data_IF_939779930497
#
_entry.id   IF_939779930497
#
_cell.length_a   1.000
_cell.length_b   1.000
_cell.length_c   1.000
_cell.angle_alpha   90.00
_cell.angle_beta   90.00
_cell.angle_gamma   90.00
#
_symmetry.space_group_name_H-M   'P 1'
#
loop_
_entity.id
_entity.type
_entity.pdbx_description
1 polymer ?
#
# COMPACT_ATOMS: atom_id res chain seq x y z
N UNK A 1 -24.54 -9.47 -15.21
CA UNK A 1 -24.03 -9.36 -14.15
C UNK A 1 -22.83 -8.68 -14.47
N UNK A 2 -22.37 -7.84 -13.52
CA UNK A 2 -21.19 -7.13 -13.73
C UNK A 2 -19.73 -7.88 -12.94
N UNK A 3 -19.19 -8.02 -14.09
CA UNK A 3 -17.50 -8.66 -13.14
C UNK A 3 -17.16 -8.64 -12.26
N UNK A 4 -16.55 -9.30 -11.24
CA UNK A 4 -15.91 -9.05 -10.46
C UNK A 4 -14.42 -7.75 -10.06
N UNK A 5 -13.77 -7.84 -11.53
CA UNK A 5 -13.02 -6.64 -12.25
C UNK A 5 -13.52 -5.39 -12.15
N UNK A 6 -14.92 -5.42 -12.67
CA UNK A 6 -15.58 -3.92 -13.08
C UNK A 6 -15.84 -3.43 -11.68
N UNK A 7 -16.49 -4.50 -10.69
CA UNK A 7 -17.12 -4.04 -8.99
C UNK A 7 -15.43 -3.31 -8.44
N UNK A 8 -14.11 -3.87 -8.75
CA UNK A 8 -13.22 -3.25 -8.43
C UNK A 8 -12.51 -2.14 -8.80
N UNK A 9 -12.95 -2.14 -9.80
CA UNK A 9 -12.36 -0.89 -10.86
C UNK A 9 -13.91 0.57 -10.23
N UNK A 10 -14.93 -0.11 -10.55
CA UNK A 10 -15.58 0.74 -9.75
C UNK A 10 -15.27 1.74 -8.10
N UNK A 11 -15.05 0.33 -7.24
CA UNK A 11 -14.44 0.63 -5.79
C UNK A 11 -13.49 1.71 -5.70
N UNK A 12 -12.47 1.24 -6.64
CA UNK A 12 -11.02 2.12 -6.61
C UNK A 12 -11.21 3.40 -7.01
N UNK A 13 -11.90 3.88 -8.56
CA UNK A 13 -12.75 5.15 -9.14
C UNK A 13 -13.25 5.62 -7.83
N UNK A 14 -14.75 5.21 -7.22
CA UNK A 14 -15.25 5.72 -6.46
C UNK A 14 -13.98 6.24 -5.34
N UNK A 15 -13.77 5.50 -4.68
CA UNK A 15 -12.47 6.14 -3.40
C UNK A 15 -11.25 7.24 -3.95
N UNK A 16 -10.59 7.09 -5.27
CA UNK A 16 -10.13 8.31 -5.75
C UNK A 16 -10.60 9.52 -5.96
N UNK A 17 -12.29 9.29 -6.82
CA UNK A 17 -13.48 10.48 -6.58
C UNK A 17 -13.62 10.85 -5.37
N UNK A 18 -13.39 9.88 -4.41
CA UNK A 18 -13.93 10.51 -2.25
C UNK A 18 -12.61 11.27 -2.19
N UNK A 19 -11.65 11.21 -2.34
CA UNK A 19 -10.03 11.54 -1.87
C UNK A 19 -9.88 12.62 -3.19
N UNK A 20 -9.99 13.08 -3.95
CA UNK A 20 -9.60 14.24 -4.55
C UNK A 20 -10.09 15.51 -3.89
N UNK A 21 -11.87 15.70 -3.58
CA UNK A 21 -11.91 16.72 -2.50
C UNK A 21 -11.05 17.00 -1.59
N UNK A 22 -10.99 16.19 -0.95
CA UNK A 22 -9.93 16.41 0.99
C UNK A 22 -9.02 16.72 0.38
N UNK A 23 -7.79 16.62 -0.86
CA UNK A 23 -6.83 16.85 -1.53
C UNK A 23 -6.92 18.52 -1.87
N UNK A 24 -7.84 18.75 -2.57
CA UNK A 24 -7.82 20.00 -3.11
C UNK A 24 -8.35 20.81 -1.88
N UNK A 25 -9.00 20.68 -0.98
CA UNK A 25 -8.98 21.10 0.42
C UNK A 25 -8.42 21.02 1.02
N UNK A 26 -7.14 20.30 1.39
CA UNK A 26 -5.97 20.48 2.09
C UNK A 26 -5.08 21.27 1.86
N UNK A 27 -4.53 21.61 -0.04
CA UNK A 27 -3.83 22.04 -0.19
C UNK A 27 -4.27 23.92 -0.66
N UNK A 28 -5.54 23.38 -0.49
CA UNK A 28 -6.00 25.21 -1.06
C UNK A 28 -6.19 26.09 0.54
N UNK A 29 -5.87 25.41 1.80
CA UNK A 29 -6.14 26.23 3.11
C UNK A 29 -4.94 25.92 3.77
N UNK A 30 -3.75 25.04 3.13
CA UNK A 30 -2.43 25.29 4.33
C UNK A 30 -1.89 24.52 3.07
N UNK A 31 -0.42 25.19 3.45
CA UNK A 31 0.87 25.04 3.09
C UNK A 31 1.56 23.04 3.24
N UNK A 32 1.78 22.24 2.43
CA UNK A 32 2.53 21.11 2.74
C UNK A 32 3.00 20.90 4.07
N UNK A 33 3.94 22.21 3.90
CA UNK A 33 5.19 22.33 5.44
C UNK A 33 4.43 22.43 6.34
N UNK A 34 3.13 23.23 6.80
CA UNK A 34 2.51 23.39 7.76
C UNK A 34 1.54 22.23 8.53
N UNK A 35 1.53 21.51 7.12
CA UNK A 35 0.48 20.20 7.26
C UNK A 35 1.27 18.96 7.97
N UNK A 36 2.56 19.35 7.68
CA UNK A 36 3.83 18.36 8.37
C UNK A 36 4.35 18.78 9.94
N UNK A 37 3.81 20.14 9.65
CA UNK A 37 4.34 20.33 11.54
C UNK A 37 2.94 19.83 12.10
N UNK A 38 2.01 20.45 11.66
CA UNK A 38 0.80 19.93 12.44
C UNK A 38 0.66 18.39 13.01
N UNK A 39 0.64 17.47 11.47
CA UNK A 39 0.84 16.06 11.88
C UNK A 39 1.62 15.82 12.67
N UNK A 40 3.33 16.09 12.92
CA UNK A 40 4.27 15.92 13.67
C UNK A 40 3.78 16.08 15.20
N UNK A 41 2.82 17.81 15.65
CA UNK A 41 2.70 18.38 16.85
C UNK A 41 1.36 17.61 17.45
N UNK A 42 0.69 16.01 16.74
CA UNK A 42 -0.90 15.75 17.11
C UNK A 42 0.08 13.70 17.15
N UNK A 43 0.06 13.39 18.38
CA UNK A 43 0.24 11.98 18.08
C UNK A 43 -0.74 10.64 17.44
N UNK A 44 -1.88 11.11 17.40
CA UNK A 44 -2.96 10.24 16.60
C UNK A 44 -2.76 10.72 15.09
N UNK A 45 -2.46 11.93 14.76
CA UNK A 45 -1.80 12.31 13.51
C UNK A 45 -0.41 11.52 13.18
N UNK A 46 0.42 11.37 13.90
CA UNK A 46 1.54 11.23 13.16
C UNK A 46 1.31 10.17 13.63
N UNK A 47 0.29 9.21 14.34
CA UNK A 47 0.44 7.27 14.27
C UNK A 47 -0.02 7.07 12.85
N UNK A 48 -0.81 8.29 12.31
CA UNK A 48 -1.65 7.75 11.24
C UNK A 48 -0.93 8.20 9.93
N UNK A 49 -0.18 9.15 9.78
CA UNK A 49 1.17 9.56 8.71
C UNK A 49 2.17 8.53 8.88
N UNK A 50 2.89 7.63 10.13
CA UNK A 50 3.45 6.66 10.20
C UNK A 50 2.73 4.94 10.04
N UNK A 51 1.70 5.12 10.56
CA UNK A 51 0.84 4.13 9.00
C UNK A 51 1.26 4.35 7.64
N UNK A 52 0.54 5.08 7.28
CA UNK A 52 0.71 5.55 5.61
C UNK A 52 2.02 5.24 5.44
N UNK A 53 3.28 5.55 5.98
CA UNK A 53 4.52 5.26 5.27
C UNK A 53 4.72 3.60 5.71
N UNK A 54 4.18 3.19 5.83
CA UNK A 54 4.17 1.55 6.49
C UNK A 54 3.94 0.88 5.05
N UNK A 55 2.39 1.28 4.87
CA UNK A 55 1.74 0.95 3.93
C UNK A 55 2.31 1.03 2.16
N UNK A 56 2.43 2.58 2.12
CA UNK A 56 3.12 3.33 1.21
C UNK A 56 4.46 2.48 0.75
N UNK A 57 5.13 2.23 1.80
CA UNK A 57 6.22 0.97 1.15
C UNK A 57 5.88 -0.20 0.32
N UNK A 58 5.12 -1.08 1.21
CA UNK A 58 4.85 -2.31 0.48
C UNK A 58 4.24 -2.08 -0.34
N UNK A 59 3.21 -1.04 -0.82
CA UNK A 59 2.91 -0.66 -2.36
C UNK A 59 3.88 -0.08 -3.43
N UNK A 60 4.80 0.74 -2.67
CA UNK A 60 5.87 0.83 -3.73
C UNK A 60 6.85 -0.40 -4.01
N UNK A 61 6.84 -1.20 -3.00
CA UNK A 61 7.67 -2.16 -3.73
C UNK A 61 6.51 -2.94 -4.67
N UNK A 62 5.28 -3.41 -4.46
CA UNK A 62 4.45 -3.87 -5.07
C UNK A 62 4.75 -3.39 -6.69
N UNK A 63 4.74 -2.30 -6.80
CA UNK A 63 4.48 -1.57 -8.17
C UNK A 63 6.06 -1.75 -8.74
N UNK A 64 7.02 -1.72 -8.31
CA UNK A 64 8.79 -1.97 -8.67
C UNK A 64 8.13 -3.50 -8.88
N UNK A 65 8.20 -4.27 -8.18
CA UNK A 65 8.23 -5.94 -8.23
C UNK A 65 7.27 -6.30 -9.67
N UNK A 66 6.42 -5.89 -9.70
CA UNK A 66 5.35 -6.04 -10.68
C UNK A 66 5.72 -5.32 -12.13
N UNK A 67 6.11 -4.24 -11.91
CA UNK A 67 6.70 -3.47 -13.09
C UNK A 67 8.18 -3.38 -13.56
N UNK A 68 9.46 -3.57 -12.36
CA UNK A 68 10.81 -3.57 -13.17
C UNK A 68 11.65 -4.97 -12.56
N UNK A 69 10.53 -5.93 -12.14
CA UNK A 69 11.25 -7.28 -12.32
C UNK A 69 10.89 -8.42 -13.33
N UNK A 70 12.60 -8.71 -13.79
CA UNK A 70 12.11 -9.95 -14.66
C UNK A 70 12.12 -11.22 -13.99
N UNK A 71 12.38 -11.20 -12.22
CA UNK A 71 11.93 -13.07 -11.58
C UNK A 71 10.08 -12.96 -11.99
N UNK A 72 9.59 -11.96 -11.95
CA UNK A 72 8.14 -12.40 -11.64
C UNK A 72 7.21 -11.60 -13.26
N UNK A 73 7.41 -12.29 -14.21
CA UNK A 73 6.87 -12.28 -15.61
C UNK A 73 5.27 -12.39 -15.37
N UNK A 74 4.87 -11.56 -16.10
CA UNK A 74 3.26 -11.07 -16.97
C UNK A 74 3.14 -11.47 -18.12
N UNK A 75 2.53 -12.82 -18.40
CA UNK A 75 2.19 -13.21 -19.72
C UNK A 75 2.00 -12.11 -20.73
N UNK A 76 2.76 -12.25 -21.81
CA UNK A 76 2.97 -11.07 -22.87
C UNK A 76 3.01 -9.70 -22.27
N UNK A 77 4.02 -9.15 -21.27
CA UNK A 77 4.25 -8.21 -20.72
C UNK A 77 5.91 -8.24 -20.61
N UNK A 78 6.69 -7.15 -21.52
CA UNK A 78 8.06 -6.73 -21.13
C UNK A 78 8.30 -6.00 -19.54
N UNK A 79 9.12 -6.34 -18.67
CA UNK A 79 9.63 -5.40 -17.65
C UNK A 79 9.73 -3.88 -18.56
N UNK A 80 9.70 -3.36 -17.40
CA UNK A 80 9.70 -1.57 -17.92
C UNK A 80 9.98 -0.80 -17.05
N UNK A 81 11.07 -0.50 -16.49
CA UNK A 81 11.94 0.01 -15.54
C UNK A 81 10.71 1.26 -15.61
N UNK A 82 10.69 2.06 -16.72
CA UNK A 82 9.79 3.51 -17.32
C UNK A 82 8.86 3.65 -16.37
N UNK A 83 7.93 2.44 -16.74
CA UNK A 83 6.51 2.43 -16.21
C UNK A 83 6.49 2.21 -14.19
N UNK A 84 7.48 1.56 -13.58
CA UNK A 84 7.50 1.67 -12.73
C UNK A 84 8.13 2.75 -12.14
N UNK A 85 9.56 3.63 -12.65
CA UNK A 85 9.45 4.81 -12.04
C UNK A 85 8.29 5.95 -12.09
N UNK A 86 7.59 6.08 -13.23
CA UNK A 86 6.24 6.44 -13.41
C UNK A 86 5.52 6.62 -11.81
N UNK A 87 4.92 4.97 -12.03
CA UNK A 87 3.72 5.15 -10.93
C UNK A 87 4.56 5.09 -9.73
N UNK A 88 5.51 4.82 -9.46
CA UNK A 88 6.22 5.49 -8.17
C UNK A 88 6.64 6.53 -7.97
N UNK A 89 6.32 7.49 -8.78
CA UNK A 89 6.92 9.67 -8.73
C UNK A 89 5.59 9.55 -8.21
N UNK A 90 4.36 8.65 -9.33
CA UNK A 90 3.10 9.44 -9.33
C UNK A 90 2.87 9.26 -7.82
N UNK A 91 2.60 7.95 -7.03
CA UNK A 91 2.18 7.35 -5.99
C UNK A 91 3.33 8.82 -4.95
N UNK A 92 4.33 8.82 -5.18
CA UNK A 92 5.27 9.90 -3.70
C UNK A 92 4.41 11.81 -4.36
N UNK A 93 4.08 11.57 -4.67
CA UNK A 93 3.41 13.11 -5.17
C UNK A 93 1.77 12.97 -4.64
N UNK A 94 1.05 11.95 -4.90
CA UNK A 94 -0.79 11.89 -4.53
C UNK A 94 -0.62 10.84 -3.78
N UNK A 95 0.18 10.03 -3.03
CA UNK A 95 -0.28 8.47 -2.00
C UNK A 95 -0.78 7.49 -2.83
N UNK A 96 -1.69 6.81 -1.70
CA UNK A 96 -2.74 5.63 -2.44
C UNK A 96 -3.32 5.87 -3.42
N UNK A 97 -3.85 6.79 -3.74
CA UNK A 97 -4.93 7.50 -5.18
C UNK A 97 -3.85 7.15 -6.12
N UNK A 98 -2.81 6.82 -6.32
CA UNK A 98 -2.11 6.28 -7.43
C UNK A 98 -1.82 5.09 -7.53
N UNK A 99 -2.14 4.10 -6.32
CA UNK A 99 -1.69 3.01 -6.13
C UNK A 99 -3.03 2.84 -6.85
N UNK A 100 -3.96 2.86 -6.29
CA UNK A 100 -5.53 2.93 -6.53
C UNK A 100 -5.85 2.82 -8.04
N UNK A 101 -4.90 4.16 -8.76
CA UNK A 101 -5.06 4.44 -10.55
C UNK A 101 -4.41 3.50 -10.84
N UNK A 102 -3.04 2.68 -10.31
CA UNK A 102 -2.21 1.73 -10.88
C UNK A 102 -3.02 0.48 -10.73
N UNK A 103 -3.29 -0.08 -9.85
CA UNK A 103 -4.50 -1.03 -9.55
C UNK A 103 -5.97 -1.35 -10.60
N UNK A 104 -6.34 0.40 -10.88
CA UNK A 104 -7.37 0.43 -12.17
C UNK A 104 -6.59 -0.24 -13.59
N UNK A 105 -5.21 0.49 -13.82
CA UNK A 105 -4.64 0.33 -15.12
C UNK A 105 -4.21 -1.22 -15.13
N UNK A 106 -3.85 -2.26 -13.99
CA UNK A 106 -3.77 -3.43 -14.25
C UNK A 106 -4.57 -4.22 -13.87
N UNK A 107 -5.85 -4.02 -13.82
CA UNK A 107 -7.04 -4.33 -13.94
C UNK A 107 -7.30 -4.71 -14.92
N UNK A 108 -7.21 -3.26 -16.07
CA UNK A 108 -7.81 -3.25 -17.33
C UNK A 108 -7.18 -3.68 -18.86
N UNK A 109 -5.94 -4.28 -18.28
CA UNK A 109 -4.79 -5.04 -19.17
C UNK A 109 -4.90 -6.52 -18.55
N UNK A 110 -5.55 -7.19 -17.30
CA UNK A 110 -5.29 -8.25 -16.98
C UNK A 110 -6.43 -9.23 -17.55
N UNK A 111 -6.41 -10.27 -18.22
CA UNK A 111 -7.47 -10.78 -18.06
C UNK A 111 -8.36 -11.47 -17.11
N UNK A 112 -7.64 -11.71 -16.04
CA UNK A 112 -8.32 -11.52 -14.53
C UNK A 112 -7.80 -10.78 -13.96
N UNK A 113 -9.09 -10.80 -12.48
CA UNK A 113 -8.29 -9.81 -10.96
C UNK A 113 -7.29 -10.92 -10.74
N UNK A 114 -6.64 -11.79 -10.50
CA UNK A 114 -5.91 -13.03 -9.77
C UNK A 114 -4.44 -11.84 -10.85
N UNK A 115 -4.74 -12.22 -12.02
CA UNK A 115 -3.33 -11.83 -13.12
C UNK A 115 -3.20 -10.37 -12.70
N UNK A 116 -4.10 -9.38 -12.10
CA UNK A 116 -4.01 -8.05 -12.18
C UNK A 116 -3.07 -8.22 -11.01
N UNK A 117 -3.07 -9.03 -9.96
CA UNK A 117 -2.59 -8.29 -8.44
C UNK A 117 -1.68 -9.08 -8.42
N UNK A 118 -2.15 -10.65 -7.93
CA UNK A 118 -0.65 -12.01 -7.94
C UNK A 118 0.44 -11.96 -9.03
N UNK A 119 1.32 -11.99 -8.56
CA UNK A 119 2.86 -11.85 -8.93
C UNK A 119 3.40 -13.36 -8.75
N UNK A 120 3.62 -13.94 -10.04
CA UNK A 120 3.92 -15.62 -9.86
C UNK A 120 5.33 -15.29 -10.17
N UNK A 121 6.25 -15.93 -9.17
CA UNK A 121 7.47 -16.30 -9.47
C UNK A 121 7.75 -17.63 -10.60
N UNK A 122 8.72 -17.00 -11.49
CA UNK A 122 8.75 -17.99 -12.53
C UNK A 122 9.32 -18.90 -12.04
N UNK A 123 9.73 -20.22 -12.90
CA UNK A 123 9.97 -21.23 -12.14
C UNK A 123 11.17 -21.68 -12.83
N UNK A 124 12.31 -21.26 -11.94
CA UNK A 124 13.23 -21.06 -12.65
C UNK A 124 13.90 -22.30 -13.57
N UNK A 125 14.30 -22.30 -14.55
CA UNK A 125 15.13 -23.11 -15.00
C UNK A 125 16.64 -23.17 -14.85
N UNK A 126 16.57 -24.44 -14.33
CA UNK A 126 18.04 -24.97 -13.67
C UNK A 126 19.45 -24.27 -14.59
N UNK A 127 19.85 -23.33 -14.51
CA UNK A 127 20.78 -22.69 -15.02
C UNK A 127 22.07 -22.59 -13.60
N UNK A 128 22.71 -23.70 -12.83
CA UNK A 128 23.73 -23.25 -11.41
C UNK A 128 24.61 -21.81 -11.65
N UNK A 129 24.99 -21.41 -12.40
CA UNK A 129 25.89 -21.17 -12.46
C UNK A 129 25.73 -18.93 -12.51
N UNK A 130 25.00 -19.02 -13.43
CA UNK A 130 24.21 -17.17 -13.09
C UNK A 130 23.36 -17.30 -11.74
N UNK A 131 22.90 -17.82 -11.50
CA UNK A 131 21.64 -18.26 -10.78
C UNK A 131 22.15 -18.23 -9.66
N UNK A 132 23.33 -18.76 -9.25
CA UNK A 132 23.98 -18.09 -7.29
C UNK A 132 23.64 -16.83 -6.95
N UNK A 133 24.80 -15.96 -7.41
CA UNK A 133 25.01 -14.54 -7.52
C UNK A 133 23.49 -13.76 -7.94
N UNK A 134 23.01 -13.68 -8.51
CA UNK A 134 21.52 -13.36 -8.89
C UNK A 134 20.70 -13.10 -7.42
N UNK A 135 20.40 -15.03 -7.28
CA UNK A 135 19.62 -15.17 -6.11
C UNK A 135 20.01 -14.36 -4.83
N UNK A 136 21.55 -14.74 -4.78
CA UNK A 136 22.25 -14.50 -3.54
C UNK A 136 22.21 -12.61 -3.29
N UNK A 137 22.26 -11.74 -4.15
CA UNK A 137 21.91 -10.25 -4.10
C UNK A 137 20.39 -10.21 -4.06
N UNK A 138 19.48 -10.72 -4.64
CA UNK A 138 18.24 -10.42 -4.52
C UNK A 138 17.52 -11.23 -3.32
N UNK A 139 18.22 -11.74 -2.25
CA UNK A 139 18.12 -11.82 -1.19
C UNK A 139 19.03 -11.20 0.52
N UNK A 140 20.12 -10.25 -0.15
CA UNK A 140 20.12 -9.51 0.47
C UNK A 140 19.44 -8.17 0.64
N UNK A 141 18.57 -7.82 -0.51
CA UNK A 141 18.25 -7.01 -0.88
C UNK A 141 16.59 -7.46 -0.24
N UNK A 142 16.15 -8.35 -0.66
CA UNK A 142 14.69 -8.49 0.14
C UNK A 142 14.53 -8.56 1.62
N UNK A 143 15.74 -8.77 2.36
CA UNK A 143 16.25 -9.06 3.96
C UNK A 143 16.58 -7.59 4.14
N UNK A 144 16.58 -6.52 3.59
CA UNK A 144 17.16 -5.04 3.77
C UNK A 144 16.14 -4.62 3.53
N UNK A 145 15.07 -4.58 2.70
CA UNK A 145 13.64 -4.38 2.90
C UNK A 145 12.71 -4.94 4.14
N UNK A 146 12.77 -6.06 3.93
CA UNK A 146 12.16 -6.59 5.37
C UNK A 146 12.18 -6.14 6.88
N UNK A 147 13.56 -5.70 6.95
CA UNK A 147 14.09 -5.01 7.86
C UNK A 147 13.62 -3.80 7.78
N UNK A 148 14.04 -2.82 6.78
CA UNK A 148 13.11 -1.64 6.82
C UNK A 148 11.88 -1.77 6.98
N UNK A 149 11.11 -2.05 6.50
CA UNK A 149 9.65 -2.35 6.82
C UNK A 149 8.86 -2.67 8.39
N UNK A 150 10.03 -3.89 9.00
CA UNK A 150 9.91 -4.04 10.35
C UNK A 150 10.12 -2.88 11.32
N UNK A 151 11.22 -2.15 11.17
CA UNK A 151 11.56 -0.57 11.63
C UNK A 151 10.49 0.40 11.47
N UNK A 152 10.18 0.25 10.13
CA UNK A 152 8.47 1.45 10.13
C UNK A 152 7.58 1.33 11.12
N UNK A 153 6.90 -0.27 10.89
CA UNK A 153 6.31 -1.14 12.08
C UNK A 153 6.44 -0.92 13.24
N UNK A 154 7.81 -0.91 13.73
CA UNK A 154 8.16 -0.74 15.09
C UNK A 154 7.70 0.52 15.28
N UNK A 155 8.32 1.84 14.16
CA UNK A 155 8.03 3.01 14.74
C UNK A 155 6.68 3.52 15.10
N UNK A 156 5.73 2.51 14.07
CA UNK A 156 4.04 2.95 13.56
C UNK A 156 3.46 2.71 15.28
N UNK A 157 4.01 1.32 15.69
CA UNK A 157 3.63 0.92 16.95
C UNK A 157 3.96 1.54 18.23
N UNK A 158 5.17 2.04 18.25
CA UNK A 158 5.64 3.06 18.92
C UNK A 158 4.61 4.70 18.99
N UNK A 159 4.51 5.42 17.52
CA UNK A 159 3.25 6.45 17.74
C UNK A 159 2.20 5.99 18.15
N UNK A 160 1.81 4.74 17.98
CA UNK A 160 0.60 4.33 18.78
C UNK A 160 0.53 4.15 19.84
N UNK A 161 1.50 3.90 20.91
CA UNK A 161 1.65 3.78 22.43
C UNK A 161 1.45 5.13 22.85
N UNK A 162 2.49 6.14 22.12
CA UNK A 162 2.19 7.43 22.42
C UNK A 162 1.12 8.22 22.34
N UNK A 163 0.17 7.77 21.48
CA UNK A 163 -0.73 8.55 21.37
C UNK A 163 -2.18 7.76 22.41
N UNK A 164 -1.85 6.57 22.42
CA UNK A 164 -2.54 5.71 24.02
C UNK A 164 -2.92 6.33 24.64
N UNK A 165 -1.18 6.74 25.36
CA UNK A 165 -0.73 7.74 26.93
C UNK A 165 -1.14 8.69 26.93
N UNK A 166 -1.36 9.35 25.78
CA UNK A 166 -1.11 11.05 25.84
C UNK A 166 -2.51 11.61 25.20
N UNK A 167 -3.37 11.22 24.92
CA UNK A 167 -4.38 11.59 23.94
C UNK A 167 -5.52 10.51 23.97
N UNK A 168 -6.76 11.15 24.33
CA UNK A 168 -7.91 9.76 24.16
C UNK A 168 -7.88 9.81 22.80
N UNK A 169 -8.60 8.77 22.35
CA UNK A 169 -9.31 8.79 21.15
C UNK A 169 -10.17 9.31 20.23
N UNK A 170 -11.06 10.09 21.12
CA UNK A 170 -11.99 10.92 20.65
C UNK A 170 -11.28 12.41 20.46
N UNK A 171 -10.55 12.67 21.02
CA UNK A 171 -9.80 13.95 21.07
C UNK A 171 -8.62 13.72 19.83
N UNK A 172 -7.95 12.77 19.86
CA UNK A 172 -7.52 12.15 18.45
C UNK A 172 -8.13 12.85 17.31
N UNK A 173 -9.75 11.62 17.06
CA UNK A 173 -10.47 11.75 16.04
C UNK A 173 -11.17 13.69 15.88
N UNK A 174 -11.20 14.27 16.81
CA UNK A 174 -11.49 15.47 16.69
C UNK A 174 -10.53 16.28 16.09
N UNK A 175 -9.03 15.96 16.29
CA UNK A 175 -7.89 16.77 15.96
C UNK A 175 -7.90 16.63 14.05
N UNK A 176 -8.23 15.12 14.18
CA UNK A 176 -7.59 14.56 12.78
C UNK A 176 -8.48 15.31 11.63
N UNK A 177 -10.25 15.43 12.02
CA UNK A 177 -10.75 15.90 11.37
C UNK A 177 -11.30 17.44 10.91
N UNK A 178 -10.75 18.41 12.25
CA UNK A 178 -10.37 19.65 11.79
C UNK A 178 -9.42 20.12 11.08
N UNK A 179 -7.93 18.77 10.98
CA UNK A 179 -6.55 19.67 9.98
C UNK A 179 -6.88 18.64 9.08
N UNK A 180 -7.04 19.73 7.82
CA UNK A 180 -7.07 19.22 6.67
C UNK A 180 -5.83 17.97 6.14
N UNK A 181 -4.35 18.00 6.58
CA UNK A 181 -3.64 17.22 6.55
C UNK A 181 -3.71 15.96 7.00
N UNK A 182 -3.75 16.24 8.26
CA UNK A 182 -4.54 15.13 9.12
C UNK A 182 -5.90 14.17 8.88
N UNK A 183 -6.39 15.06 8.37
CA UNK A 183 -7.85 14.59 7.57
C UNK A 183 -7.48 13.51 6.31
N UNK A 184 -6.66 14.15 5.38
CA UNK A 184 -6.14 13.63 4.49
C UNK A 184 -5.28 12.42 4.22
N UNK A 185 -4.37 12.64 5.28
CA UNK A 185 -3.69 11.34 5.57
C UNK A 185 -3.97 10.19 6.00
N UNK A 186 -5.74 10.62 6.95
CA UNK A 186 -6.47 9.36 7.22
C UNK A 186 -7.36 9.00 5.91
N UNK A 187 -7.69 9.76 4.87
CA UNK A 187 -8.30 9.38 4.08
C UNK A 187 -7.71 8.53 3.44
N UNK A 188 -6.11 8.53 2.86
CA UNK A 188 -5.29 8.02 2.00
C UNK A 188 -4.92 6.44 2.52
N UNK A 189 -4.76 6.48 3.55
CA UNK A 189 -4.38 5.17 4.72
C UNK A 189 -5.64 4.49 4.36
N UNK A 190 -7.18 4.88 4.18
CA UNK A 190 -8.55 3.83 4.12
C UNK A 190 -8.63 3.54 2.56
N UNK A 191 -7.68 4.68 1.74
CA UNK A 191 -7.21 3.98 0.38
C UNK A 191 -6.06 2.80 0.73
N UNK A 192 -5.51 2.89 0.87
CA UNK A 192 -4.23 1.58 1.20
C UNK A 192 -4.87 0.26 1.68
N UNK A 193 -5.92 0.62 2.85
CA UNK A 193 -6.28 -0.84 3.40
C UNK A 193 -7.14 -1.45 2.03
N UNK A 194 -7.83 -0.54 1.40
CA UNK A 194 -8.97 -1.33 0.15
C UNK A 194 -8.25 -1.61 -0.91
N UNK A 195 -7.12 -1.16 -1.39
CA UNK A 195 -6.09 -1.32 -2.00
C UNK A 195 -5.22 -2.96 -1.45
N UNK A 196 -5.10 -2.96 -0.18
CA UNK A 196 -4.19 -4.29 0.24
C UNK A 196 -5.38 -5.64 0.77
N UNK A 197 -7.03 -5.35 1.15
CA UNK A 197 -7.84 -5.85 0.94
C UNK A 197 -8.09 -6.87 0.14
N UNK A 198 -8.24 -5.39 -1.10
CA UNK A 198 -8.55 -6.68 -2.77
C UNK A 198 -7.48 -7.54 -3.17
N UNK A 199 -6.23 -6.93 -2.53
CA UNK A 199 -4.48 -7.46 -3.12
C UNK A 199 -4.55 -8.64 -2.17
N UNK A 200 -5.58 -8.85 -0.87
CA UNK A 200 -5.09 -9.94 0.09
C UNK A 200 -6.71 -11.25 0.03
N UNK A 201 -7.45 -10.76 -0.23
CA UNK A 201 -8.58 -11.46 -0.67
C UNK A 201 -8.14 -12.13 -2.29
N UNK A 202 -7.26 -11.41 -3.24
CA UNK A 202 -7.05 -12.13 -4.24
C UNK A 202 -5.93 -13.49 -3.98
N UNK A 203 -4.49 -13.37 -3.39
CA UNK A 203 -3.43 -13.70 -2.85
C UNK A 203 -4.54 -15.24 -1.64
N UNK A 204 -5.03 -15.02 -0.80
CA UNK A 204 -5.80 -15.96 -0.26
C UNK A 204 -7.16 -16.65 -0.83
N UNK A 205 -6.94 -16.75 -2.49
CA UNK A 205 -8.13 -16.75 -3.28
C UNK A 205 -8.70 -18.87 -3.02
N UNK A 206 -10.07 -18.83 -2.79
CA UNK A 206 -10.37 -20.32 -2.92
C UNK A 206 -11.29 -20.91 -1.75
N UNK A 207 -11.58 -20.14 -1.16
CA UNK A 207 -12.58 -20.72 -0.32
C UNK A 207 -12.30 -20.14 1.71
N UNK A 208 -10.95 -19.73 1.66
CA UNK A 208 -10.42 -18.90 2.97
C UNK A 208 -11.01 -18.39 3.47
N UNK A 209 -12.56 -17.59 3.66
CA UNK A 209 -13.39 -16.69 3.53
C UNK A 209 -12.82 -15.90 4.98
N UNK A 210 -12.75 -17.22 6.26
CA UNK A 210 -12.18 -16.94 7.62
C UNK A 210 -11.08 -16.42 7.37
N UNK A 211 -9.81 -16.52 6.96
CA UNK A 211 -8.54 -15.89 6.52
C UNK A 211 -8.73 -14.72 5.93
N UNK A 212 -9.44 -14.34 5.42
CA UNK A 212 -9.73 -12.80 4.74
C UNK A 212 -10.35 -12.07 5.70
N UNK A 213 -11.32 -12.65 6.47
CA UNK A 213 -11.93 -11.82 7.60
C UNK A 213 -11.25 -11.56 8.53
N UNK A 214 -9.88 -12.62 8.86
CA UNK A 214 -9.32 -12.20 10.21
C UNK A 214 -8.11 -11.14 9.45
N UNK A 215 -7.93 -11.24 8.44
CA UNK A 215 -7.28 -10.08 7.41
C UNK A 215 -7.50 -8.65 7.33
N UNK A 216 -8.87 -9.00 7.09
CA UNK A 216 -9.49 -7.32 7.44
C UNK A 216 -9.78 -6.83 8.81
N UNK A 217 -9.78 -7.46 9.67
CA UNK A 217 -10.06 -7.30 11.23
C UNK A 217 -8.99 -6.82 11.51
N UNK A 218 -7.41 -7.63 11.26
CA UNK A 218 -6.10 -6.67 11.33
C UNK A 218 -6.13 -5.74 10.71
N UNK A 219 -6.65 -5.24 9.20
CA UNK A 219 -6.19 -3.97 9.05
C UNK A 219 -6.99 -3.61 9.31
N UNK A 220 -8.15 -3.40 9.87
CA UNK A 220 -9.01 -2.17 10.07
C UNK A 220 -8.30 -2.05 11.56
N UNK A 221 -7.59 -2.46 12.46
CA UNK A 221 -7.25 -2.49 14.17
C UNK A 221 -5.76 -1.80 14.35
N UNK A 222 -5.40 -2.43 13.39
CA UNK A 222 -3.54 -2.50 13.50
C UNK A 222 -3.54 -1.27 11.81
N UNK A 223 -4.14 -1.15 11.19
CA UNK A 223 -3.97 -0.40 9.96
C UNK A 223 -3.20 -1.37 8.36
N UNK A 224 -2.39 -0.25 8.10
CA UNK A 224 -1.45 -0.75 6.67
C UNK A 224 -0.27 -1.32 7.69
N UNK A 225 0.18 -1.07 8.52
CA UNK A 225 0.90 -2.25 9.73
C UNK A 225 1.09 -3.64 9.36
N UNK A 226 0.01 -3.80 8.94
CA UNK A 226 -0.39 -5.63 8.96
C UNK A 226 0.20 -5.92 7.69
N UNK A 227 0.38 -5.16 7.12
CA UNK A 227 1.39 -5.30 5.37
C UNK A 227 2.63 -5.76 5.60
N UNK A 228 3.47 -5.59 7.11
CA UNK A 228 4.69 -6.21 7.44
C UNK A 228 4.38 -7.98 6.93
N UNK A 229 3.41 -8.40 7.63
CA UNK A 229 3.55 -9.88 7.81
C UNK A 229 3.01 -10.56 6.38
N UNK A 230 2.50 -9.75 5.26
CA UNK A 230 2.27 -10.20 4.07
C UNK A 230 3.77 -10.99 3.21
N UNK A 231 4.37 -12.11 3.30
CA UNK A 231 4.91 -12.81 2.79
C UNK A 231 4.67 -12.79 1.25
N UNK A 232 5.97 -11.68 0.29
CA UNK A 232 5.71 -11.82 -1.11
C UNK A 232 6.34 -12.87 -1.94
N UNK A 233 6.68 -13.70 -0.96
CA UNK A 233 7.12 -15.20 -1.82
C UNK A 233 6.33 -16.19 -1.97
N UNK A 234 4.93 -16.01 -1.78
CA UNK A 234 3.79 -16.61 -2.47
C UNK A 234 3.60 -16.98 -3.84
#
# INVERSE_FOLDING_TARGET
>A
MLSIKWLIILLFSGCILFFIPNLVRAVMNESLKEGFVKIGANPWALAAFSDFTVGFAFNLTFICVREASDLYPIAGRKPSSWSAFFWVVLAMLVGNPAVLGYGIYQLVQAPSVQEAFIVRCATVNNNPGSDRMVATRTKWLFGLFQAAMLGLFIYYLFCCVVALSSQSIGDGWQYIKSDPWAYLTFCDNLLGVVFTSVYMAMVLGGGCWKAIGAWWLALWWLGNGTTVSIDMES
#
